data_IF_866965862564
#
_entry.id   IF_866965862564
#
_cell.length_a   1.000
_cell.length_b   1.000
_cell.length_c   1.000
_cell.angle_alpha   90.00
_cell.angle_beta   90.00
_cell.angle_gamma   90.00
#
_symmetry.space_group_name_H-M   'P 1'
#
loop_
_entity.id
_entity.type
_entity.pdbx_description
1 polymer ?
#
# COMPACT_ATOMS: atom_id res chain seq x y z
N UNK A 1 8.34 -41.79 -27.16
CA UNK A 1 7.29 -41.10 -27.55
C UNK A 1 6.04 -41.26 -26.40
N UNK A 2 5.85 -42.00 -26.17
CA UNK A 2 4.78 -41.75 -25.43
C UNK A 2 5.05 -41.36 -23.61
N UNK A 3 6.21 -41.00 -23.00
CA UNK A 3 6.46 -40.68 -21.96
C UNK A 3 6.46 -39.09 -22.00
N UNK A 4 6.95 -38.72 -23.44
CA UNK A 4 7.35 -37.22 -23.53
C UNK A 4 5.65 -36.36 -23.40
N UNK A 5 4.62 -36.99 -24.23
CA UNK A 5 3.43 -36.54 -23.78
C UNK A 5 2.80 -36.79 -22.35
N UNK A 6 3.44 -37.64 -21.83
CA UNK A 6 2.83 -37.43 -20.28
C UNK A 6 3.17 -36.36 -20.03
N UNK A 7 4.54 -36.02 -19.83
CA UNK A 7 4.99 -34.84 -19.54
C UNK A 7 4.76 -33.54 -19.93
N UNK A 8 4.66 -33.27 -21.26
CA UNK A 8 3.87 -32.39 -21.80
C UNK A 8 2.77 -32.16 -21.51
N UNK A 9 1.84 -33.10 -21.17
CA UNK A 9 0.44 -33.11 -20.46
C UNK A 9 0.09 -32.49 -18.75
N UNK A 10 1.20 -32.59 -18.35
CA UNK A 10 1.63 -32.72 -16.43
C UNK A 10 1.71 -31.00 -16.46
N UNK A 11 3.08 -30.57 -17.71
CA UNK A 11 3.05 -29.18 -18.04
C UNK A 11 2.30 -28.23 -18.60
N UNK A 12 1.40 -28.64 -19.30
CA UNK A 12 0.06 -27.99 -19.33
C UNK A 12 -1.07 -28.02 -18.64
N UNK A 13 -1.40 -28.94 -17.42
CA UNK A 13 -2.02 -28.57 -16.35
C UNK A 13 -1.47 -27.86 -15.02
N UNK A 14 -0.02 -27.61 -15.42
CA UNK A 14 0.54 -26.75 -14.48
C UNK A 14 0.70 -25.15 -15.02
N UNK A 15 0.32 -24.90 -15.80
CA UNK A 15 0.49 -23.77 -16.66
C UNK A 15 -1.08 -23.41 -16.63
N UNK A 16 -1.52 -24.09 -16.87
CA UNK A 16 -3.43 -23.54 -16.73
C UNK A 16 -3.82 -23.47 -15.56
N UNK A 17 -3.12 -23.70 -14.42
CA UNK A 17 -3.65 -23.70 -12.82
C UNK A 17 -2.34 -22.19 -12.29
N UNK A 18 -1.44 -22.16 -12.99
CA UNK A 18 -0.45 -20.63 -12.67
C UNK A 18 -1.26 -19.78 -13.39
N UNK A 19 -2.02 -19.78 -15.02
CA UNK A 19 -2.43 -18.86 -15.22
C UNK A 19 -3.52 -18.06 -14.91
N UNK A 20 -4.69 -19.52 -14.05
CA UNK A 20 -6.06 -19.17 -13.50
C UNK A 20 -5.38 -18.61 -12.00
N UNK A 21 -4.47 -18.90 -11.75
CA UNK A 21 -4.38 -17.80 -10.39
C UNK A 21 -3.85 -16.82 -10.53
N UNK A 22 -2.99 -16.49 -11.73
CA UNK A 22 -2.27 -15.16 -11.90
C UNK A 22 -3.88 -14.21 -12.39
N UNK A 23 -4.95 -15.00 -13.39
CA UNK A 23 -6.03 -13.97 -13.64
C UNK A 23 -6.61 -13.47 -12.26
N UNK A 24 -6.93 -14.22 -11.18
CA UNK A 24 -7.54 -14.09 -10.08
C UNK A 24 -6.56 -13.22 -9.43
N UNK A 25 -5.42 -13.15 -9.10
CA UNK A 25 -4.77 -12.01 -8.45
C UNK A 25 -5.01 -10.72 -9.19
N UNK A 26 -4.81 -11.16 -10.93
CA UNK A 26 -5.16 -8.96 -11.48
C UNK A 26 -6.15 -9.21 -10.76
N UNK A 27 -7.50 -9.72 -10.89
CA UNK A 27 -9.03 -8.96 -10.83
C UNK A 27 -9.08 -8.79 -8.91
N UNK A 28 -8.41 -9.61 -8.27
CA UNK A 28 -8.52 -8.93 -6.48
C UNK A 28 -7.24 -7.73 -6.84
N UNK A 29 -6.49 -7.54 -7.38
CA UNK A 29 -5.60 -5.85 -7.33
C UNK A 29 -6.66 -4.80 -7.87
N UNK A 30 -6.73 -5.14 -9.30
CA UNK A 30 -7.96 -4.42 -10.08
C UNK A 30 -9.20 -3.73 -8.73
N UNK A 31 -10.16 -4.75 -8.34
CA UNK A 31 -11.02 -4.75 -7.75
C UNK A 31 -10.99 -3.95 -6.66
N UNK A 32 -9.74 -3.86 -5.56
CA UNK A 32 -8.95 -3.44 -4.44
C UNK A 32 -8.65 -1.66 -4.54
N UNK A 33 -7.93 -1.79 -6.03
CA UNK A 33 -7.50 -0.38 -6.61
C UNK A 33 -8.71 0.64 -6.76
N UNK A 34 -9.93 0.04 -7.20
CA UNK A 34 -11.06 0.87 -7.38
C UNK A 34 -11.71 1.35 -6.22
N UNK A 35 -11.62 0.13 -4.89
CA UNK A 35 -11.84 0.74 -3.84
C UNK A 35 -11.27 1.68 -3.21
N UNK A 36 -9.87 1.61 -3.36
CA UNK A 36 -9.13 2.94 -2.56
C UNK A 36 -9.40 4.11 -3.22
N UNK A 37 -9.58 4.25 -4.36
CA UNK A 37 -9.53 5.64 -5.27
C UNK A 37 -11.18 5.94 -5.14
N UNK A 38 -12.26 5.14 -4.89
CA UNK A 38 -13.36 5.60 -4.53
C UNK A 38 -13.34 5.69 -3.02
N UNK A 39 -12.53 5.37 -1.82
CA UNK A 39 -12.36 5.94 -0.26
C UNK A 39 -11.77 6.98 -0.57
N UNK A 40 -10.57 7.12 -1.52
CA UNK A 40 -9.77 8.50 -1.36
C UNK A 40 -10.62 9.47 -2.19
N UNK A 41 -11.47 9.21 -2.89
CA UNK A 41 -12.74 10.52 -3.30
C UNK A 41 -13.34 10.44 -2.03
N UNK A 42 -14.05 9.65 -1.28
CA UNK A 42 -15.23 9.88 -0.54
C UNK A 42 -14.30 10.59 0.27
N UNK A 43 -13.17 10.22 1.18
CA UNK A 43 -12.38 11.07 2.03
C UNK A 43 -12.37 12.78 1.56
N UNK A 44 -12.04 12.72 0.26
CA UNK A 44 -11.57 14.79 -0.01
C UNK A 44 -12.65 15.18 0.00
N UNK A 45 -13.63 14.49 -0.21
CA UNK A 45 -15.33 15.30 -0.31
C UNK A 45 -15.74 15.42 1.20
N UNK A 46 -15.27 14.80 2.02
CA UNK A 46 -15.53 14.90 3.51
C UNK A 46 -14.58 15.62 4.22
N UNK A 47 -13.45 15.97 3.64
CA UNK A 47 -12.49 17.03 4.06
C UNK A 47 -13.09 18.42 3.71
N UNK A 48 -13.39 18.22 2.13
CA UNK A 48 -14.18 19.56 1.52
C UNK A 48 -15.42 20.41 2.28
N UNK A 49 -16.23 18.49 2.93
CA UNK A 49 -17.77 19.67 3.90
C UNK A 49 -17.04 20.18 5.10
N UNK A 50 -16.44 19.28 5.77
CA UNK A 50 -15.55 19.31 7.08
C UNK A 50 -15.12 20.80 7.23
N UNK A 51 -14.46 21.40 5.92
CA UNK A 51 -14.32 22.78 5.79
C UNK A 51 -15.17 24.13 5.67
N UNK A 52 -16.47 23.40 5.52
CA UNK A 52 -17.81 23.99 5.29
C UNK A 52 -18.32 24.22 6.59
N UNK A 53 -17.98 23.28 7.95
CA UNK A 53 -18.50 23.50 9.01
C UNK A 53 -17.85 24.73 10.03
N UNK A 54 -16.61 25.16 9.15
CA UNK A 54 -16.48 26.87 9.93
C UNK A 54 -16.65 27.23 8.62
N UNK A 55 -17.75 27.75 8.89
CA UNK A 55 -17.75 29.03 7.36
C UNK A 55 -17.75 30.66 7.98
N UNK A 56 -16.78 30.15 9.69
CA UNK A 56 -16.79 31.92 10.20
C UNK A 56 -15.78 31.59 11.44
N UNK A 57 -14.62 30.89 10.71
CA UNK A 57 -13.59 31.57 11.18
C UNK A 57 -11.86 31.83 10.33
N UNK A 58 -11.83 31.73 9.41
CA UNK A 58 -11.15 32.33 8.35
C UNK A 58 -11.25 34.24 8.22
N UNK A 59 -12.52 34.43 8.57
CA UNK A 59 -12.66 35.63 8.45
C UNK A 59 -13.24 36.19 9.98
N UNK A 60 -12.02 35.95 11.19
CA UNK A 60 -12.17 36.34 12.56
C UNK A 60 -11.69 37.89 11.98
N UNK A 61 -12.05 39.00 12.34
CA UNK A 61 -11.95 40.51 12.42
C UNK A 61 -10.67 40.15 12.31
N UNK A 62 -9.98 41.39 11.74
CA UNK A 62 -8.15 41.81 11.48
C UNK A 62 -8.36 41.98 13.43
N UNK A 63 -7.09 41.85 13.96
CA UNK A 63 -6.79 41.38 15.23
C UNK A 63 -6.52 43.44 15.75
N UNK A 64 -7.93 43.25 15.77
CA UNK A 64 -8.37 44.92 16.34
C UNK A 64 -8.27 44.70 17.44
N UNK A 65 -7.49 45.45 18.47
CA UNK A 65 -7.42 46.46 19.69
C UNK A 65 -7.98 45.38 21.02
N UNK A 66 -7.70 44.40 20.87
CA UNK A 66 -7.63 44.05 22.77
C UNK A 66 -5.84 45.01 22.88
N UNK A 67 -6.23 45.96 22.76
CA UNK A 67 -5.05 47.07 23.86
C UNK A 67 -5.11 46.18 24.99
N UNK A 68 -3.86 45.99 25.65
CA UNK A 68 -3.22 45.45 26.44
C UNK A 68 -4.09 45.68 27.78
N UNK A 69 -5.15 45.20 28.37
CA UNK A 69 -5.88 46.39 29.41
C UNK A 69 -5.16 45.85 30.36
N UNK A 70 -4.26 46.91 30.82
CA UNK A 70 -4.02 47.36 32.01
C UNK A 70 -4.22 46.57 33.29
N UNK A 71 -3.03 45.62 33.03
CA UNK A 71 -2.21 45.41 35.07
C UNK A 71 -3.58 45.16 35.81
N UNK A 72 -4.37 44.40 35.68
CA UNK A 72 -5.26 44.33 37.05
C UNK A 72 -4.52 42.79 37.66
N UNK A 73 -2.76 42.69 37.92
CA UNK A 73 -2.79 41.81 38.80
C UNK A 73 -3.54 41.47 40.01
N UNK A 74 -4.14 40.38 40.06
CA UNK A 74 -4.48 39.58 41.34
C UNK A 74 -3.52 38.33 41.46
N UNK A 75 -2.39 38.22 42.33
CA UNK A 75 -1.85 37.65 42.73
C UNK A 75 -2.09 36.48 42.90
N UNK A 76 -1.82 35.39 42.66
CA UNK A 76 -2.09 33.89 42.52
C UNK A 76 -2.86 33.32 43.84
N UNK A 77 -3.61 31.99 44.03
CA UNK A 77 -3.86 31.16 45.12
C UNK A 77 -3.25 30.34 44.37
N UNK A 78 -1.83 30.08 45.20
CA UNK A 78 -1.46 28.78 45.14
C UNK A 78 -2.43 27.77 46.03
N UNK A 79 -2.73 27.11 44.89
CA UNK A 79 -3.62 25.56 45.99
C UNK A 79 -3.11 24.38 45.24
N UNK A 80 -1.81 24.09 45.69
CA UNK A 80 -1.38 22.39 45.50
C UNK A 80 -2.66 21.79 45.95
N UNK A 81 -3.56 21.57 44.56
CA UNK A 81 -4.36 20.20 44.72
C UNK A 81 -3.38 19.04 44.39
N UNK A 82 -3.16 18.71 45.84
CA UNK A 82 -2.94 17.08 45.52
C UNK A 82 -3.19 16.37 44.76
N UNK A 83 -2.21 15.90 43.96
CA UNK A 83 -2.08 14.97 43.16
C UNK A 83 -2.04 13.69 43.99
N UNK A 84 -2.86 13.45 44.61
CA UNK A 84 -3.30 12.09 45.38
C UNK A 84 -4.41 11.60 44.92
N UNK A 85 -4.28 10.63 43.60
CA UNK A 85 -4.87 9.08 43.48
C UNK A 85 -3.91 8.95 42.31
N UNK A 86 -3.38 7.69 43.01
CA UNK A 86 -2.65 6.87 42.39
C UNK A 86 -3.15 5.82 40.95
N UNK A 87 -3.01 6.43 40.05
CA UNK A 87 -3.09 5.29 39.15
C UNK A 87 -2.63 5.42 37.67
N UNK A 88 -1.23 5.17 37.73
CA UNK A 88 -0.35 4.64 36.62
C UNK A 88 0.64 3.50 36.99
N UNK A 89 0.42 2.18 37.15
CA UNK A 89 1.36 1.50 35.99
C UNK A 89 0.92 0.72 35.52
N UNK A 90 0.65 0.76 33.77
CA UNK A 90 1.46 -0.20 33.03
C UNK A 90 2.68 0.68 32.55
N UNK A 91 4.22 0.11 32.91
CA UNK A 91 4.95 -0.23 32.51
C UNK A 91 5.40 -0.34 31.04
N UNK A 92 5.59 0.95 30.66
CA UNK A 92 6.03 -0.04 29.04
C UNK A 92 6.09 -1.18 28.74
N UNK A 93 5.41 -1.40 27.79
CA UNK A 93 5.42 -2.82 27.61
C UNK A 93 7.39 -3.01 26.85
N UNK A 94 7.85 -3.97 27.19
CA UNK A 94 9.18 -4.19 27.08
C UNK A 94 9.31 -4.15 25.00
N UNK A 95 10.10 -2.97 25.21
CA UNK A 95 10.18 -2.79 24.06
C UNK A 95 10.87 -4.30 23.23
N UNK A 96 10.61 -4.62 22.10
CA UNK A 96 10.87 -5.42 20.90
C UNK A 96 12.07 -5.99 21.26
N UNK A 97 11.82 -6.83 21.12
CA UNK A 97 12.94 -8.65 21.02
C UNK A 97 13.77 -7.88 19.97
N UNK A 98 14.41 -7.15 20.12
CA UNK A 98 15.93 -6.62 18.73
C UNK A 98 16.65 -7.61 19.55
N UNK A 99 16.54 -8.74 19.69
CA UNK A 99 17.47 -9.67 19.70
C UNK A 99 17.85 -10.10 17.53
N UNK A 100 18.70 -8.79 17.62
CA UNK A 100 19.25 -9.09 16.34
C UNK A 100 19.99 -10.57 15.73
N UNK A 101 19.39 -10.39 14.72
CA UNK A 101 19.72 -11.23 13.66
C UNK A 101 21.09 -11.30 12.93
N UNK A 102 21.90 -11.28 14.11
CA UNK A 102 23.17 -11.49 13.23
C UNK A 102 23.66 -13.24 12.70
N UNK A 103 24.16 -13.47 11.83
CA UNK A 103 24.47 -14.12 11.69
C UNK A 103 23.87 -14.97 10.21
N UNK A 104 23.33 -14.28 9.67
CA UNK A 104 22.61 -15.03 7.69
C UNK A 104 23.48 -14.08 6.54
N UNK A 105 24.61 -14.46 7.09
CA UNK A 105 25.87 -14.19 5.93
C UNK A 105 26.17 -15.19 5.65
N UNK A 106 25.24 -16.08 5.10
CA UNK A 106 25.58 -17.01 4.03
C UNK A 106 25.27 -16.89 3.02
N UNK A 107 26.35 -16.33 2.34
CA UNK A 107 26.80 -16.23 0.68
C UNK A 107 25.75 -16.43 -0.03
N UNK A 108 24.79 -16.10 -0.44
CA UNK A 108 23.65 -17.03 -1.31
C UNK A 108 24.90 -16.50 -2.71
N UNK A 109 25.55 -16.99 -2.63
CA UNK A 109 25.98 -16.91 -4.77
C UNK A 109 25.14 -16.96 -5.68
N UNK A 110 24.32 -15.70 -6.52
CA UNK A 110 23.45 -15.53 -7.39
C UNK A 110 23.99 -16.38 -8.22
N UNK A 111 23.20 -18.08 -8.94
CA UNK A 111 24.16 -18.72 -10.01
C UNK A 111 22.58 -17.76 -10.82
N UNK A 112 22.91 -16.49 -11.16
CA UNK A 112 21.97 -16.29 -12.55
C UNK A 112 21.73 -16.96 -13.76
N UNK A 113 20.24 -17.70 -13.40
CA UNK A 113 20.23 -18.64 -14.89
C UNK A 113 20.55 -17.75 -16.16
N UNK A 114 21.24 -17.92 -16.76
CA UNK A 114 22.10 -17.64 -17.94
C UNK A 114 20.87 -17.38 -18.84
N UNK A 115 20.10 -16.10 -18.83
CA UNK A 115 18.79 -16.05 -20.17
C UNK A 115 19.94 -16.41 -21.19
N UNK A 116 19.61 -17.90 -21.49
CA UNK A 116 19.75 -18.07 -23.36
C UNK A 116 18.70 -17.46 -23.83
N UNK A 117 19.00 -15.90 -24.40
CA UNK A 117 18.75 -15.59 -25.83
C UNK A 117 17.80 -16.23 -26.67
N UNK A 118 16.72 -16.96 -26.56
CA UNK A 118 15.48 -17.19 -27.61
C UNK A 118 14.44 -16.37 -27.09
N UNK A 119 14.58 -14.83 -26.57
CA UNK A 119 12.92 -14.23 -27.14
C UNK A 119 12.95 -14.42 -28.90
N UNK A 120 12.33 -15.34 -28.85
CA UNK A 120 11.35 -15.81 -30.21
C UNK A 120 10.70 -14.58 -30.23
N UNK A 121 10.87 -13.66 -31.00
CA UNK A 121 9.91 -12.57 -31.26
C UNK A 121 8.80 -13.26 -32.23
N UNK A 122 7.75 -13.83 -32.02
CA UNK A 122 6.58 -14.17 -32.76
C UNK A 122 6.44 -13.27 -33.23
N UNK A 123 6.33 -12.96 -34.37
CA UNK A 123 5.83 -11.67 -35.58
C UNK A 123 4.98 -12.31 -35.88
N UNK A 124 3.11 -11.42 -35.14
CA UNK A 124 2.15 -11.74 -35.24
C UNK A 124 1.59 -11.30 -36.72
N UNK A 125 2.36 -10.52 -36.92
CA UNK A 125 2.24 -9.95 -38.72
C UNK A 125 2.32 -11.08 -39.69
N UNK A 126 3.52 -11.75 -39.40
CA UNK A 126 3.13 -13.17 -40.52
C UNK A 126 2.34 -14.02 -40.41
N UNK A 127 1.42 -14.01 -39.15
CA UNK A 127 0.12 -15.29 -39.09
C UNK A 127 -1.12 -14.39 -39.81
N UNK A 128 -0.59 -13.06 -39.98
CA UNK A 128 -1.97 -12.58 -40.71
C UNK A 128 -1.99 -13.20 -42.38
N UNK A 129 -0.51 -13.54 -42.85
CA UNK A 129 -0.57 -13.96 -44.19
C UNK A 129 -1.58 -15.18 -44.73
N UNK A 130 -2.41 -14.46 -45.47
CA UNK A 130 -3.21 -16.10 -45.83
C UNK A 130 -2.63 -17.39 -46.49
N UNK A 131 -2.97 -18.76 -44.98
CA UNK A 131 -1.95 -19.63 -45.57
C UNK A 131 -2.60 -20.39 -46.59
N UNK A 132 -3.50 -19.77 -47.54
CA UNK A 132 -4.73 -20.60 -48.38
C UNK A 132 -3.76 -20.59 -49.70
N UNK A 133 -3.21 -20.31 -50.10
CA UNK A 133 -2.37 -20.42 -52.19
C UNK A 133 -1.76 -21.67 -51.52
N UNK A 134 -2.87 -22.85 -51.29
CA UNK A 134 -2.50 -24.17 -52.69
C UNK A 134 -3.33 -24.30 -53.44
N UNK A 135 -2.93 -23.85 -54.01
CA UNK A 135 -3.31 -23.96 -55.65
C UNK A 135 -2.77 -24.63 -56.35
N UNK A 136 -2.80 -26.22 -56.72
CA UNK A 136 -2.32 -26.84 -57.96
C UNK A 136 -3.13 -28.21 -57.45
#
# INVERSE_FOLDING_TARGET
MIAQAEDAEKCNRKLHVDITTAQARVATLESREVIVVEALKQAKNEQAMDKKEHPESSQDPPPELFEPLTMKKIPAPSREIKEEAASTPPALLPSEELQEPVQLEEEFNPVLPSQSSTEEVINISSLLTHPGDVSN
#
